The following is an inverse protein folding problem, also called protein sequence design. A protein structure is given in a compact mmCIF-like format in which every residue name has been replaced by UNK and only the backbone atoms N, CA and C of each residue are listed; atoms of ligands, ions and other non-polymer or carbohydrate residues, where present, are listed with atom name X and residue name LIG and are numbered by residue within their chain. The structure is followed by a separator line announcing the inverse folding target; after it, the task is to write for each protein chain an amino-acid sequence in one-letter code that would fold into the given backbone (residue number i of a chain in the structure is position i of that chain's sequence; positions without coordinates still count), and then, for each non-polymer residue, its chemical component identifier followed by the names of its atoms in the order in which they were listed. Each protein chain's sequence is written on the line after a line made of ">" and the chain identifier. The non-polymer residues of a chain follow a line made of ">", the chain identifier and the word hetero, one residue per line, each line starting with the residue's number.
data_IF_128463205842
#
_entry.id   IF_128463205842
#
_cell.length_a   1.000
_cell.length_b   1.000
_cell.length_c   1.000
_cell.angle_alpha   90.00
_cell.angle_beta   90.00
_cell.angle_gamma   90.00
#
_symmetry.space_group_name_H-M   'P 1'
#
loop_
_entity.id
_entity.type
_entity.pdbx_description
1 polymer ?
#
# COMPACT_ATOMS: atom_id res chain seq x y z
N UNK A 1 -11.91 -18.11 47.41
CA UNK A 1 -13.70 -18.23 47.59
C UNK A 1 -14.44 -17.20 47.11
N UNK A 2 -14.50 -16.92 45.35
CA UNK A 2 -15.60 -15.90 45.26
C UNK A 2 -16.85 -15.55 46.53
N UNK A 3 -17.15 -14.87 47.43
CA UNK A 3 -17.96 -15.00 48.21
C UNK A 3 -19.39 -13.94 47.82
N UNK A 4 -20.36 -14.78 48.24
CA UNK A 4 -21.48 -13.92 47.50
C UNK A 4 -22.48 -12.95 48.45
N UNK A 5 -22.69 -11.97 48.45
CA UNK A 5 -22.71 -10.69 49.06
C UNK A 5 -24.50 -10.86 49.41
N UNK A 6 -24.94 -11.00 50.35
CA UNK A 6 -25.57 -10.93 50.90
C UNK A 6 -26.18 -9.44 51.64
N UNK A 7 -27.75 -8.20 51.11
CA UNK A 7 -28.03 -7.15 51.70
C UNK A 7 -29.00 -7.35 51.99
N UNK A 8 -29.41 -6.72 53.29
CA UNK A 8 -31.17 -6.59 53.67
C UNK A 8 -31.39 -4.98 53.00
N UNK A 9 -32.47 -5.20 52.63
CA UNK A 9 -33.21 -4.10 51.32
C UNK A 9 -34.49 -3.81 52.20
N UNK A 10 -35.20 -2.50 52.16
CA UNK A 10 -36.07 -2.53 52.67
C UNK A 10 -37.00 -3.00 52.69
N UNK A 11 -37.41 -4.23 51.73
CA UNK A 11 -38.21 -5.02 51.70
C UNK A 11 -38.01 -6.75 51.58
N UNK A 12 -36.57 -6.96 51.60
CA UNK A 12 -36.11 -7.65 51.37
C UNK A 12 -34.63 -8.14 51.79
N UNK A 13 -34.06 -9.61 51.28
CA UNK A 13 -32.71 -9.51 51.39
C UNK A 13 -32.57 -9.38 49.65
N UNK A 14 -31.57 -9.27 48.98
CA UNK A 14 -30.46 -9.14 47.85
C UNK A 14 -29.28 -9.78 48.41
N UNK A 15 -29.10 -10.70 47.07
CA UNK A 15 -27.94 -11.82 47.11
C UNK A 15 -27.47 -11.46 45.47
N UNK A 16 -26.21 -10.90 45.63
CA UNK A 16 -25.45 -10.41 44.45
C UNK A 16 -24.01 -11.28 44.44
N UNK A 17 -24.09 -12.25 43.43
CA UNK A 17 -22.81 -12.68 42.75
C UNK A 17 -21.70 -11.77 42.59
N UNK A 18 -20.53 -11.38 43.11
CA UNK A 18 -19.50 -10.52 42.48
C UNK A 18 -18.90 -11.19 41.75
N UNK A 19 -19.52 -10.40 40.16
CA UNK A 19 -18.43 -11.36 38.81
C UNK A 19 -17.39 -10.71 38.65
N UNK A 20 -16.53 -12.02 39.31
CA UNK A 20 -14.73 -11.28 38.87
C UNK A 20 -14.98 -10.56 37.14
N UNK A 21 -14.40 -8.97 37.69
CA UNK A 21 -14.19 -8.10 36.25
C UNK A 21 -13.59 -9.42 35.11
N UNK A 22 -14.49 -8.82 34.33
CA UNK A 22 -13.83 -9.03 32.82
C UNK A 22 -12.78 -8.89 32.56
N UNK A 23 -11.74 -9.66 32.61
CA UNK A 23 -10.36 -9.76 32.18
C UNK A 23 -10.87 -9.24 30.57
N UNK A 24 -9.72 -8.44 30.12
CA UNK A 24 -9.48 -8.31 29.39
C UNK A 24 -9.29 -9.20 28.08
N UNK A 25 -10.14 -9.78 27.43
CA UNK A 25 -10.19 -10.93 26.59
C UNK A 25 -8.98 -10.87 26.11
N UNK A 26 -7.91 -12.23 25.21
CA UNK A 26 -6.45 -12.00 24.86
C UNK A 26 -6.90 -11.72 23.97
N UNK A 27 -6.57 -11.11 22.75
CA UNK A 27 -6.78 -11.13 21.69
C UNK A 27 -6.11 -12.43 21.25
N UNK A 28 -7.40 -12.76 19.51
CA UNK A 28 -7.25 -13.71 19.23
C UNK A 28 -5.03 -14.01 18.61
N UNK A 29 -4.99 -15.40 18.95
CA UNK A 29 -3.65 -15.74 18.34
C UNK A 29 -3.08 -15.11 17.25
N UNK A 30 -3.88 -15.33 16.01
CA UNK A 30 -3.47 -14.94 14.85
C UNK A 30 -2.86 -13.20 14.92
N UNK A 31 -3.88 -12.18 15.52
CA UNK A 31 -3.92 -11.09 16.15
C UNK A 31 -2.33 -10.94 16.11
N UNK A 32 -2.35 -11.55 17.66
CA UNK A 32 -0.47 -11.52 18.09
C UNK A 32 0.63 -11.67 16.72
N UNK A 33 0.26 -12.90 16.28
CA UNK A 33 0.80 -13.38 15.27
C UNK A 33 1.48 -12.44 14.26
N UNK A 34 0.36 -11.51 13.73
CA UNK A 34 0.20 -10.95 12.56
C UNK A 34 0.92 -9.55 13.14
N UNK A 35 0.57 -9.19 14.17
CA UNK A 35 1.51 -8.28 14.57
C UNK A 35 3.04 -8.06 15.27
N UNK A 36 3.54 -9.33 15.50
CA UNK A 36 4.76 -9.97 15.75
C UNK A 36 5.20 -10.06 14.61
N UNK A 37 4.66 -10.01 13.20
CA UNK A 37 5.40 -10.25 11.65
C UNK A 37 5.45 -8.82 11.02
N UNK A 38 4.76 -7.73 11.63
CA UNK A 38 4.60 -6.45 10.58
C UNK A 38 5.92 -6.10 11.67
N UNK A 39 5.58 -6.10 12.90
CA UNK A 39 6.94 -5.75 13.59
C UNK A 39 8.30 -6.56 13.14
N UNK A 40 8.43 -7.54 13.29
CA UNK A 40 9.85 -8.70 12.55
C UNK A 40 10.15 -8.11 10.60
N UNK A 41 9.04 -7.23 10.11
CA UNK A 41 9.46 -6.49 9.03
C UNK A 41 9.52 -5.16 9.23
N UNK A 42 9.27 -4.36 10.24
CA UNK A 42 9.94 -2.94 10.21
C UNK A 42 8.41 -2.50 9.73
N UNK A 43 7.49 -2.72 9.28
CA UNK A 43 5.96 -2.19 9.16
C UNK A 43 5.21 -1.33 10.06
N UNK A 44 5.41 -2.19 11.53
CA UNK A 44 5.02 -1.33 12.86
C UNK A 44 6.18 -0.91 13.57
N UNK A 45 6.35 0.45 13.75
CA UNK A 45 7.12 0.87 14.86
C UNK A 45 6.16 1.39 16.03
N UNK A 46 6.89 0.79 17.01
CA UNK A 46 6.04 2.21 18.46
C UNK A 46 4.69 1.67 18.48
N UNK A 47 4.18 0.69 17.82
CA UNK A 47 2.67 -0.23 17.76
C UNK A 47 1.81 1.31 16.54
N UNK A 48 3.19 2.13 15.69
CA UNK A 48 2.14 2.85 14.95
C UNK A 48 2.62 1.90 13.80
N UNK A 49 1.96 1.68 12.85
CA UNK A 49 2.09 1.34 11.02
C UNK A 49 2.73 3.06 10.98
N UNK A 50 4.19 2.34 9.99
CA UNK A 50 4.76 3.58 9.62
C UNK A 50 5.28 3.23 7.88
N UNK A 51 3.90 2.91 7.41
CA UNK A 51 4.30 2.40 5.88
C UNK A 51 3.62 3.74 5.40
N UNK A 52 2.66 4.02 5.73
CA UNK A 52 2.28 5.30 4.54
C UNK A 52 2.98 6.61 5.32
N UNK A 53 3.92 6.89 6.15
CA UNK A 53 4.70 7.93 6.94
C UNK A 53 5.82 7.63 6.17
N UNK A 54 6.54 6.56 5.97
CA UNK A 54 7.45 5.91 5.08
C UNK A 54 7.51 6.10 3.68
N UNK A 55 6.53 5.62 3.21
CA UNK A 55 6.24 5.93 1.67
C UNK A 55 5.73 7.81 1.46
N UNK A 56 5.23 8.27 2.23
CA UNK A 56 5.67 9.82 1.83
C UNK A 56 6.79 10.03 1.78
N UNK A 57 7.69 9.98 2.77
CA UNK A 57 9.15 10.29 2.94
C UNK A 57 9.75 10.20 2.02
N UNK A 58 9.49 8.72 1.88
CA UNK A 58 9.93 8.18 -0.02
C UNK A 58 9.74 8.79 -1.20
N UNK A 59 8.48 9.45 -1.45
CA UNK A 59 7.84 10.51 -2.34
C UNK A 59 8.70 11.62 -2.16
N UNK A 60 9.00 12.33 -1.22
CA UNK A 60 9.36 13.39 -1.02
C UNK A 60 10.74 13.88 -1.43
N UNK A 61 11.26 12.69 -1.44
CA UNK A 61 13.27 12.19 -2.15
C UNK A 61 13.21 12.50 -3.14
N UNK A 62 11.40 12.16 -4.47
CA UNK A 62 11.93 12.73 -5.94
C UNK A 62 10.75 13.25 -6.09
N UNK A 63 10.20 14.68 -4.98
CA UNK A 63 9.61 15.54 -5.52
C UNK A 63 10.09 16.81 -6.42
N UNK A 64 11.76 16.70 -5.54
CA UNK A 64 12.37 17.62 -6.27
C UNK A 64 13.18 17.09 -8.02
N UNK A 65 12.62 18.31 -8.64
CA UNK A 65 13.44 17.98 -10.31
C UNK A 65 14.88 17.64 -10.46
N UNK A 66 15.20 16.16 -10.74
CA UNK A 66 16.16 15.77 -11.48
C UNK A 66 16.62 17.10 -11.86
N UNK A 67 18.52 17.28 -11.72
CA UNK A 67 19.32 17.96 -12.05
C UNK A 67 19.68 18.01 -13.78
N UNK A 68 19.95 19.06 -14.23
CA UNK A 68 19.74 18.98 -15.54
C UNK A 68 20.45 18.36 -16.05
N UNK A 69 21.93 17.77 -15.39
CA UNK A 69 23.05 17.04 -15.82
C UNK A 69 22.44 15.57 -15.66
N UNK A 70 21.69 14.90 -14.65
CA UNK A 70 21.01 13.98 -14.58
C UNK A 70 20.35 13.80 -15.65
N UNK A 71 19.38 14.93 -15.84
CA UNK A 71 18.89 14.49 -17.17
C UNK A 71 18.78 14.00 -18.12
N UNK A 72 20.02 14.91 -18.50
CA UNK A 72 21.35 14.87 -20.23
C UNK A 72 21.87 13.30 -19.93
N UNK A 73 22.74 12.88 -18.83
CA UNK A 73 22.94 11.70 -18.65
C UNK A 73 22.20 10.34 -19.08
N UNK A 74 20.79 10.74 -18.42
CA UNK A 74 19.69 9.66 -18.29
C UNK A 74 19.11 9.22 -19.78
N UNK A 75 19.03 10.62 -20.61
CA UNK A 75 19.00 10.91 -22.24
C UNK A 75 20.18 9.92 -22.99
N UNK A 76 21.09 10.22 -22.60
CA UNK A 76 21.87 9.30 -23.56
C UNK A 76 22.10 8.21 -22.47
N UNK A 77 22.19 7.62 -21.52
CA UNK A 77 22.11 5.83 -21.17
C UNK A 77 20.78 5.82 -22.11
N UNK A 78 19.62 5.94 -21.85
CA UNK A 78 18.52 5.55 -22.70
C UNK A 78 18.69 5.53 -24.73
N UNK A 79 19.96 6.54 -24.66
CA UNK A 79 20.06 6.74 -26.42
C UNK A 79 18.23 7.54 -27.20
N UNK A 80 17.73 8.76 -26.08
CA UNK A 80 16.50 9.25 -26.16
C UNK A 80 17.04 10.26 -27.39
N UNK A 81 17.92 10.55 -27.47
CA UNK A 81 18.06 11.79 -28.55
C UNK A 81 18.77 11.22 -29.94
N UNK A 82 19.00 9.66 -30.05
CA UNK A 82 19.79 9.13 -31.78
C UNK A 82 19.43 9.92 -32.36
N UNK A 83 19.61 10.97 -32.96
CA UNK A 83 18.51 11.33 -34.46
C UNK A 83 18.64 10.12 -35.41
N UNK A 84 19.79 9.26 -35.18
CA UNK A 84 20.10 8.39 -36.38
C UNK A 84 19.35 7.08 -36.00
N UNK A 85 18.46 6.63 -34.58
CA UNK A 85 17.32 5.85 -34.71
C UNK A 85 16.34 6.32 -34.93
N UNK A 86 16.01 7.48 -35.08
CA UNK A 86 14.99 8.23 -35.27
C UNK A 86 14.83 8.38 -37.14
N UNK A 87 15.76 8.70 -37.50
CA UNK A 87 15.96 8.81 -39.09
C UNK A 87 15.86 7.28 -39.94
N UNK A 88 15.91 5.86 -39.24
CA UNK A 88 16.10 4.31 -39.54
C UNK A 88 14.50 4.16 -38.70
N UNK A 89 13.80 4.93 -37.96
CA UNK A 89 12.35 5.10 -37.66
C UNK A 89 11.65 5.09 -38.90
N UNK A 90 11.53 6.68 -38.78
CA UNK A 90 11.45 7.54 -40.06
C UNK A 90 11.54 6.16 -41.33
N UNK A 91 12.39 6.19 -42.09
CA UNK A 91 12.87 5.43 -43.00
C UNK A 91 11.83 4.29 -43.38
N UNK A 92 11.40 3.31 -41.85
CA UNK A 92 11.22 2.08 -42.19
C UNK A 92 9.66 2.17 -41.75
N UNK A 93 9.17 3.40 -41.19
CA UNK A 93 8.00 3.69 -41.39
C UNK A 93 7.42 4.44 -42.97
N UNK A 94 8.21 4.93 -43.88
CA UNK A 94 7.95 5.09 -44.83
C UNK A 94 8.34 4.13 -45.48
N UNK A 95 8.99 3.11 -45.74
CA UNK A 95 9.20 2.16 -46.40
C UNK A 95 8.15 1.13 -46.11
N UNK A 96 7.19 0.89 -44.68
CA UNK A 96 6.52 0.02 -44.61
C UNK A 96 4.80 0.45 -44.94
N UNK A 97 4.18 1.81 -44.89
CA UNK A 97 3.10 2.14 -45.55
C UNK A 97 2.78 2.82 -44.42
N UNK A 98 1.44 3.45 -44.39
CA UNK A 98 0.47 3.84 -43.11
C UNK A 98 -0.28 2.67 -42.18
N UNK A 99 0.38 1.33 -42.56
CA UNK A 99 -0.23 0.17 -41.55
C UNK A 99 0.95 -0.42 -41.01
N UNK A 100 1.82 0.22 -40.86
CA UNK A 100 3.57 -0.68 -40.64
C UNK A 100 3.17 -0.61 -38.92
N UNK A 101 3.43 0.98 -38.32
CA UNK A 101 3.01 0.71 -36.92
C UNK A 101 1.48 0.42 -36.33
N UNK A 102 0.98 -0.40 -36.58
CA UNK A 102 -0.61 -0.81 -35.97
C UNK A 102 0.13 -2.01 -34.81
N UNK A 103 0.86 -1.41 -33.99
CA UNK A 103 0.87 -1.92 -32.80
C UNK A 103 -0.47 -2.02 -32.27
N UNK A 104 -0.85 -3.34 -32.73
CA UNK A 104 -2.58 -3.85 -31.76
C UNK A 104 -2.12 -3.00 -30.35
N UNK A 105 -3.38 -2.25 -30.16
CA UNK A 105 -3.88 -1.57 -28.90
C UNK A 105 -4.48 -2.42 -28.28
N UNK A 106 -4.05 -3.76 -27.94
CA UNK A 106 -4.88 -4.94 -27.36
C UNK A 106 -4.58 -4.31 -25.76
N UNK A 107 -4.95 -3.52 -24.80
CA UNK A 107 -5.56 -3.82 -23.64
C UNK A 107 -6.13 -2.51 -23.36
N UNK A 108 -6.90 -1.27 -23.61
CA UNK A 108 -7.54 -0.31 -23.03
C UNK A 108 -8.69 -0.01 -23.67
N UNK A 109 -9.26 -0.64 -24.91
CA UNK A 109 -10.72 -0.01 -25.22
C UNK A 109 -12.18 -1.27 -25.02
N UNK A 110 -11.63 -2.12 -24.48
CA UNK A 110 -12.29 -3.57 -24.66
C UNK A 110 -13.50 -3.19 -22.93
N UNK A 111 -13.15 -2.61 -22.38
CA UNK A 111 -14.25 -1.74 -20.89
C UNK A 111 -15.07 -1.21 -20.81
N UNK A 112 -15.08 -0.38 -22.25
CA UNK A 112 -16.16 0.51 -23.02
C UNK A 112 -17.55 0.69 -23.45
N UNK A 113 -17.81 -0.85 -23.72
CA UNK A 113 -19.15 -1.55 -23.95
C UNK A 113 -19.70 -2.64 -23.72
N UNK A 114 -20.53 -2.57 -21.74
CA UNK A 114 -21.38 -3.28 -21.73
C UNK A 114 -22.27 -2.52 -20.63
N UNK A 115 -23.09 -1.65 -21.38
CA UNK A 115 -24.66 -1.40 -20.88
C UNK A 115 -25.75 -1.72 -21.69
#
# INVERSE_FOLDING_TARGET
>A
MAGINIAKTGGGFSISKPTSGARPKSAPAARVAELLVCRSLGIVKDREDVTAVALDAFADRFKDQLSPDVIVAMRGLFKLDDSSAVDVEEALIAHGGGGALDLVQNGVDAVAQLE
#
